data_IF_537083994313
#
_entry.id   IF_537083994313
#
_cell.length_a   1.000
_cell.length_b   1.000
_cell.length_c   1.000
_cell.angle_alpha   90.00
_cell.angle_beta   90.00
_cell.angle_gamma   90.00
#
_symmetry.space_group_name_H-M   'P 1'
#
loop_
_entity.id
_entity.type
_entity.pdbx_description
1 polymer ?
#
# COMPACT_ATOMS: atom_id res chain seq x y z
N UNK A 1 -9.64 -2.69 -31.44
CA UNK A 1 -9.83 -2.99 -29.93
C UNK A 1 -8.31 -3.34 -29.12
N UNK A 2 -7.70 -2.16 -28.13
CA UNK A 2 -6.69 -2.56 -27.38
C UNK A 2 -7.43 -2.86 -26.34
N UNK A 3 -6.88 -4.22 -25.67
CA UNK A 3 -7.54 -4.52 -24.37
C UNK A 3 -6.30 -4.19 -23.31
N UNK A 4 -6.63 -3.19 -22.72
CA UNK A 4 -6.07 -2.63 -21.57
C UNK A 4 -6.71 -3.94 -20.75
N UNK A 5 -6.00 -4.90 -20.68
CA UNK A 5 -6.56 -6.16 -19.80
C UNK A 5 -6.13 -5.79 -18.31
N UNK A 6 -6.76 -4.99 -17.46
CA UNK A 6 -6.80 -5.09 -16.01
C UNK A 6 -7.26 -6.49 -15.43
N UNK A 7 -6.50 -7.64 -15.91
CA UNK A 7 -6.22 -8.65 -15.39
C UNK A 7 -6.22 -8.39 -14.00
N UNK A 8 -7.23 -8.38 -12.98
CA UNK A 8 -7.30 -8.70 -11.41
C UNK A 8 -6.11 -10.13 -11.19
N UNK A 9 -5.40 -9.92 -11.69
CA UNK A 9 -4.16 -11.10 -11.08
C UNK A 9 -4.13 -10.98 -9.46
N UNK A 10 -5.07 -11.92 -8.85
CA UNK A 10 -4.70 -12.13 -7.17
C UNK A 10 -3.43 -12.18 -7.34
N UNK A 11 -2.35 -10.90 -6.98
CA UNK A 11 -1.32 -11.13 -6.90
C UNK A 11 -0.93 -11.45 -5.76
N UNK A 12 -0.04 -12.55 -5.02
CA UNK A 12 0.29 -12.49 -3.67
C UNK A 12 0.61 -10.92 -3.29
N UNK A 13 0.02 -10.10 -2.01
CA UNK A 13 0.20 -9.37 -1.28
C UNK A 13 1.94 -8.96 -1.00
N UNK A 14 2.81 -10.06 -1.26
CA UNK A 14 4.20 -10.57 -0.64
C UNK A 14 4.97 -9.26 -1.25
N UNK A 15 4.96 -8.87 -2.21
CA UNK A 15 5.38 -7.17 -2.13
C UNK A 15 4.99 -6.38 -3.93
N UNK A 16 4.25 -5.73 -3.78
CA UNK A 16 3.38 -5.14 -5.22
C UNK A 16 4.13 -3.95 -4.85
N UNK A 17 4.24 -3.37 -6.09
CA UNK A 17 4.92 -1.75 -6.73
C UNK A 17 4.03 -1.85 -7.99
N UNK A 18 3.46 -0.46 -8.11
CA UNK A 18 3.11 -0.20 -9.45
C UNK A 18 3.14 1.09 -9.27
N UNK A 19 3.14 1.53 -11.05
CA UNK A 19 2.39 3.18 -10.92
C UNK A 19 1.64 3.48 -10.63
N UNK A 20 1.04 4.58 -9.76
CA UNK A 20 -0.70 4.97 -9.64
C UNK A 20 -0.72 6.22 -9.33
N UNK A 21 -1.59 7.00 -10.19
CA UNK A 21 -2.20 8.22 -10.09
C UNK A 21 -0.46 9.40 -10.02
N UNK A 22 0.12 9.39 -10.90
CA UNK A 22 1.42 10.18 -11.14
C UNK A 22 2.31 9.69 -9.90
N UNK A 23 2.11 8.99 -9.45
CA UNK A 23 2.91 8.25 -8.34
C UNK A 23 3.57 6.99 -8.39
N UNK A 24 4.21 6.66 -7.46
CA UNK A 24 4.90 5.20 -7.37
C UNK A 24 4.20 4.59 -5.88
N UNK A 25 3.51 3.73 -6.25
CA UNK A 25 2.95 2.79 -4.87
C UNK A 25 3.26 1.49 -4.90
N UNK A 26 4.02 1.11 -3.43
CA UNK A 26 4.35 0.12 -3.02
C UNK A 26 3.19 -0.71 -1.87
N UNK A 27 2.52 -1.05 -1.97
CA UNK A 27 1.99 -2.16 -1.28
C UNK A 27 1.92 -4.08 -0.61
N UNK A 28 1.30 -4.03 0.33
CA UNK A 28 1.29 -5.49 0.58
C UNK A 28 1.51 -5.74 1.98
N UNK A 29 2.01 -6.99 1.97
CA UNK A 29 2.11 -7.91 3.63
C UNK A 29 3.32 -8.67 3.42
N UNK A 30 4.20 -9.26 3.93
CA UNK A 30 5.07 -10.12 4.32
C UNK A 30 5.35 -10.46 5.71
N UNK A 31 5.06 -12.19 5.73
CA UNK A 31 5.08 -12.62 6.94
C UNK A 31 6.40 -12.09 8.25
N UNK A 32 6.06 -11.99 9.05
CA UNK A 32 6.88 -11.81 10.46
C UNK A 32 7.80 -12.53 11.20
N UNK A 33 8.20 -12.96 12.09
CA UNK A 33 8.27 -14.07 13.38
C UNK A 33 7.14 -14.09 14.31
N UNK A 34 6.12 -13.05 14.56
CA UNK A 34 5.07 -13.30 15.04
C UNK A 34 3.39 -13.01 14.24
N UNK A 35 3.79 -12.79 13.07
CA UNK A 35 2.79 -12.62 12.20
C UNK A 35 2.84 -11.96 10.70
N UNK A 36 2.43 -11.25 10.44
CA UNK A 36 2.29 -10.25 9.43
C UNK A 36 2.50 -9.07 9.62
N UNK A 37 3.66 -8.30 8.53
CA UNK A 37 4.41 -7.14 9.01
C UNK A 37 2.80 -6.97 7.60
N UNK A 38 1.97 -5.62 7.36
CA UNK A 38 0.95 -4.59 6.44
C UNK A 38 1.62 -3.10 6.11
N UNK A 39 2.15 -3.10 4.39
CA UNK A 39 2.55 -1.33 4.37
C UNK A 39 1.96 -1.10 3.31
N UNK A 40 2.19 0.13 3.59
CA UNK A 40 1.63 1.07 2.06
C UNK A 40 2.38 2.05 2.22
N UNK A 41 3.33 1.98 1.24
CA UNK A 41 4.26 2.89 0.94
C UNK A 41 3.83 3.85 -0.42
N UNK A 42 3.58 5.28 -0.48
CA UNK A 42 3.25 5.93 -1.39
C UNK A 42 4.05 7.66 -2.02
N UNK A 43 4.67 7.58 -3.27
CA UNK A 43 5.56 8.49 -3.50
C UNK A 43 4.73 9.29 -4.83
N UNK A 44 4.50 10.70 -4.19
CA UNK A 44 4.66 11.39 -5.47
C UNK A 44 5.48 12.86 -5.60
N UNK A 45 5.73 13.11 -6.82
CA UNK A 45 7.19 14.12 -6.96
C UNK A 45 6.17 15.62 -6.71
N UNK A 46 4.98 15.57 -7.49
CA UNK A 46 4.03 16.83 -7.40
C UNK A 46 3.26 17.03 -6.22
N UNK A 47 2.82 16.51 -5.77
CA UNK A 47 1.30 16.48 -5.22
C UNK A 47 1.31 15.88 -3.82
N UNK A 48 0.90 16.47 -2.79
CA UNK A 48 0.75 15.95 -1.58
C UNK A 48 0.07 14.35 -1.52
N UNK A 49 -0.17 13.85 -0.73
CA UNK A 49 -0.10 12.22 -1.28
C UNK A 49 -0.12 11.35 0.63
N UNK A 50 -0.71 10.49 0.43
CA UNK A 50 -0.87 9.75 1.65
C UNK A 50 -0.86 8.35 1.40
N UNK A 51 -0.89 7.73 2.22
CA UNK A 51 -0.90 5.95 2.73
C UNK A 51 -1.36 5.52 3.39
N UNK A 52 -1.98 4.61 3.78
CA UNK A 52 -2.82 3.96 4.82
C UNK A 52 -2.72 2.39 4.54
N UNK A 53 -3.09 1.91 6.11
CA UNK A 53 -2.94 0.57 6.24
C UNK A 53 -4.69 -0.09 7.33
N UNK A 54 -5.05 -0.79 6.99
CA UNK A 54 -5.82 -1.67 7.66
C UNK A 54 -5.79 -3.26 7.77
N UNK A 55 -5.43 -3.69 9.28
CA UNK A 55 -5.34 -4.83 9.85
C UNK A 55 -5.57 -5.07 10.83
N UNK A 56 -6.45 -6.26 10.96
CA UNK A 56 -7.92 -6.56 12.21
C UNK A 56 -8.37 -5.34 12.92
N UNK A 57 -8.12 -4.90 14.05
CA UNK A 57 -8.81 -3.83 14.54
C UNK A 57 -8.07 -2.75 14.43
N UNK A 58 -6.67 -2.57 13.76
CA UNK A 58 -5.84 -1.20 13.63
C UNK A 58 -5.82 -0.59 12.06
N UNK A 59 -5.86 0.64 12.09
CA UNK A 59 -5.91 1.22 11.51
C UNK A 59 -4.56 2.13 11.75
N UNK A 60 -3.48 2.50 10.42
CA UNK A 60 -2.90 3.60 10.56
C UNK A 60 -2.10 4.45 8.88
N UNK A 61 -2.40 5.98 8.86
CA UNK A 61 -2.97 6.53 7.57
C UNK A 61 -1.13 7.14 8.46
N UNK A 62 -0.44 8.01 7.13
CA UNK A 62 0.65 8.75 6.94
C UNK A 62 0.45 9.44 5.76
N UNK A 63 0.42 10.97 5.64
CA UNK A 63 0.44 11.63 4.96
C UNK A 63 1.73 12.67 4.64
N UNK A 64 2.11 12.91 3.49
CA UNK A 64 3.46 13.50 2.67
C UNK A 64 3.23 14.28 1.74
N UNK A 65 4.37 15.34 2.10
CA UNK A 65 3.93 16.36 1.00
C UNK A 65 5.03 15.84 -0.54
N UNK A 66 4.91 16.98 -1.62
CA UNK A 66 5.55 16.68 -2.77
C UNK A 66 6.71 15.71 -2.48
N UNK A 67 7.53 15.09 -3.41
CA UNK A 67 9.09 14.52 -2.94
C UNK A 67 9.28 13.93 -1.98
N UNK A 68 8.34 13.89 -0.77
CA UNK A 68 8.51 12.53 0.17
C UNK A 68 7.93 11.07 -0.03
N UNK A 69 7.65 10.25 1.04
CA UNK A 69 6.99 9.35 0.93
C UNK A 69 6.18 9.31 1.67
N UNK A 70 5.04 9.08 1.90
CA UNK A 70 4.01 8.65 2.70
C UNK A 70 4.43 7.04 2.90
N UNK A 71 4.57 6.59 4.75
CA UNK A 71 4.48 5.59 4.67
C UNK A 71 4.00 5.21 5.73
N UNK A 72 3.05 3.52 5.84
CA UNK A 72 2.07 3.43 6.52
C UNK A 72 2.64 1.61 7.19
N UNK A 73 2.87 1.05 8.17
CA UNK A 73 2.67 -0.11 8.13
C UNK A 73 1.61 -0.61 9.67
N UNK A 74 1.51 -1.63 9.56
CA UNK A 74 1.15 -2.14 11.03
C UNK A 74 1.38 -3.77 10.71
N UNK A 75 1.45 -4.08 12.47
CA UNK A 75 1.30 -6.22 12.32
C UNK A 75 0.59 -6.41 13.19
N UNK A 76 -0.02 -7.68 12.73
CA UNK A 76 -1.08 -8.39 13.32
C UNK A 76 -0.68 -9.89 12.98
N UNK A 77 -1.33 -10.46 13.64
CA UNK A 77 -1.15 -12.23 13.00
C UNK A 77 -1.42 -12.46 11.79
N UNK A 78 -1.07 -13.95 11.59
CA UNK A 78 -0.86 -14.13 10.39
C UNK A 78 -2.28 -14.07 9.48
N UNK A 79 -3.48 -14.81 9.94
CA UNK A 79 -4.91 -14.64 9.52
C UNK A 79 -5.82 -13.64 9.23
N UNK A 80 -5.01 -12.67 9.58
CA UNK A 80 -5.51 -11.38 9.26
C UNK A 80 -5.34 -10.84 8.03
N UNK A 81 -6.88 -10.42 7.38
CA UNK A 81 -6.82 -9.79 5.99
C UNK A 81 -5.65 -7.86 6.12
N UNK A 82 -5.03 -7.94 5.21
CA UNK A 82 -3.98 -6.80 5.26
C UNK A 82 -4.74 -5.45 3.80
N UNK A 83 -5.26 -4.69 4.27
CA UNK A 83 -5.81 -3.70 3.22
C UNK A 83 -4.82 -2.81 3.10
N UNK A 84 -4.59 -2.37 2.36
CA UNK A 84 -3.80 -1.20 1.85
C UNK A 84 -4.31 -0.39 0.94
N UNK A 85 -4.06 1.22 1.41
CA UNK A 85 -5.06 2.19 0.53
C UNK A 85 -3.79 3.55 0.38
N UNK A 86 -4.14 4.24 -1.12
CA UNK A 86 -3.16 5.27 -1.20
C UNK A 86 -3.94 6.32 -1.35
N UNK A 87 -3.38 7.48 -1.41
CA UNK A 87 -4.39 8.76 -2.08
C UNK A 87 -3.38 9.78 -2.28
N UNK A 88 -4.46 10.56 -2.77
CA UNK A 88 -3.33 11.52 -3.92
C UNK A 88 -4.18 13.25 -3.74
N UNK A 89 -3.87 13.95 -3.39
CA UNK A 89 -4.90 15.35 -3.44
C UNK A 89 -4.86 16.34 -4.70
#
# INVERSE_FOLDING_TARGET
MRMDDSSGAVRPMSEACVNASGGKWCYGWYGVSNGKHCYSNYYHYTKYHDSSVKIGKGSLKAAAKPNQTSQASLEAGLAYTCYTYYGVA
#
